data_IF_176299274602
#
_entry.id   IF_176299274602
#
_cell.length_a   1.000
_cell.length_b   1.000
_cell.length_c   1.000
_cell.angle_alpha   90.00
_cell.angle_beta   90.00
_cell.angle_gamma   90.00
#
_symmetry.space_group_name_H-M   'P 1'
#
loop_
_entity.id
_entity.type
_entity.pdbx_description
1 polymer ?
#
# COMPACT_ATOMS: atom_id res chain seq x y z
N UNK A 1 -13.97 30.27 -14.68
CA UNK A 1 -12.59 30.65 -15.52
C UNK A 1 -11.20 30.17 -14.50
N UNK A 2 -10.74 30.68 -14.01
CA UNK A 2 -9.86 30.23 -13.25
C UNK A 2 -9.08 28.59 -13.16
N UNK A 3 -9.83 27.99 -12.95
CA UNK A 3 -9.86 26.20 -13.01
C UNK A 3 -9.82 25.83 -14.49
N UNK A 4 -10.01 26.77 -15.30
CA UNK A 4 -9.18 26.60 -17.10
C UNK A 4 -7.87 27.30 -16.67
N UNK A 5 -7.76 28.34 -16.18
CA UNK A 5 -6.42 28.82 -16.71
C UNK A 5 -5.63 27.87 -15.56
N UNK A 6 -5.94 27.51 -14.65
CA UNK A 6 -4.86 26.61 -13.47
C UNK A 6 -4.35 25.45 -14.89
N UNK A 7 -5.35 24.09 -15.46
CA UNK A 7 -5.35 23.11 -16.32
C UNK A 7 -4.47 23.45 -17.29
N UNK A 8 -4.18 24.96 -17.85
CA UNK A 8 -3.66 25.44 -18.97
C UNK A 8 -1.97 25.81 -18.86
N UNK A 9 -1.76 26.18 -17.42
CA UNK A 9 -0.48 26.58 -16.54
C UNK A 9 0.64 24.93 -16.82
N UNK A 10 1.91 24.82 -17.57
CA UNK A 10 2.57 23.62 -17.37
C UNK A 10 3.11 23.70 -15.90
N UNK A 11 2.50 22.12 -15.91
CA UNK A 11 3.15 21.80 -14.55
C UNK A 11 4.43 21.67 -14.33
N UNK A 12 4.45 22.33 -12.91
CA UNK A 12 6.03 22.84 -12.60
C UNK A 12 7.18 21.54 -12.47
N UNK A 13 6.38 20.61 -12.13
CA UNK A 13 7.32 19.06 -12.07
C UNK A 13 8.01 18.67 -13.61
N UNK A 14 7.05 18.81 -14.65
CA UNK A 14 7.51 18.44 -15.79
C UNK A 14 8.34 20.01 -16.40
N UNK A 15 8.47 21.00 -16.33
CA UNK A 15 9.16 21.84 -16.14
C UNK A 15 10.57 21.69 -15.80
N UNK A 16 10.31 21.27 -14.31
CA UNK A 16 12.29 20.86 -13.56
C UNK A 16 12.43 20.03 -14.55
N UNK A 17 11.65 18.49 -14.60
CA UNK A 17 12.26 17.31 -15.21
C UNK A 17 13.03 17.89 -16.80
N UNK A 18 12.14 18.85 -17.84
CA UNK A 18 12.85 19.10 -19.03
C UNK A 18 14.22 19.74 -18.72
N UNK A 19 14.16 20.98 -17.48
CA UNK A 19 15.19 21.23 -17.18
C UNK A 19 16.26 20.37 -16.94
N UNK A 20 16.58 19.51 -16.29
CA UNK A 20 16.78 18.13 -15.73
C UNK A 20 17.56 17.62 -17.06
N UNK A 21 17.03 17.20 -18.29
CA UNK A 21 17.31 17.15 -19.43
C UNK A 21 18.13 17.69 -20.22
N UNK A 22 18.07 18.85 -20.37
CA UNK A 22 18.92 19.91 -21.23
C UNK A 22 20.55 19.82 -19.97
N UNK A 23 20.38 19.75 -18.47
CA UNK A 23 21.70 19.90 -17.97
C UNK A 23 22.27 18.60 -18.23
N UNK A 24 21.85 17.79 -18.49
CA UNK A 24 22.58 16.39 -19.01
C UNK A 24 22.53 15.68 -16.76
N UNK A 25 21.28 16.22 -16.01
CA UNK A 25 21.12 15.65 -14.63
C UNK A 25 20.48 14.84 -14.18
N UNK A 26 20.26 13.57 -13.60
CA UNK A 26 19.76 12.82 -13.53
C UNK A 26 19.76 11.69 -11.82
N UNK A 27 20.48 12.75 -10.89
CA UNK A 27 20.18 11.54 -9.48
C UNK A 27 18.96 12.40 -8.88
N UNK A 28 18.18 11.89 -8.20
CA UNK A 28 17.14 12.49 -7.34
C UNK A 28 16.98 11.94 -6.08
N UNK A 29 16.84 12.55 -5.21
CA UNK A 29 16.65 11.88 -3.75
C UNK A 29 15.10 12.61 -3.61
N UNK A 30 14.36 11.48 -2.97
CA UNK A 30 13.60 11.84 -2.82
C UNK A 30 13.08 11.25 -1.21
N UNK A 31 12.74 12.30 -0.34
CA UNK A 31 12.25 12.11 0.92
C UNK A 31 10.66 11.28 1.09
N UNK A 32 10.43 10.39 2.19
CA UNK A 32 9.44 9.87 1.99
C UNK A 32 9.16 9.18 3.65
N UNK A 33 8.41 10.02 4.60
CA UNK A 33 7.91 9.32 5.82
C UNK A 33 6.56 9.77 5.88
N UNK A 34 6.20 9.11 5.06
CA UNK A 34 4.15 9.10 5.35
C UNK A 34 3.54 7.56 5.51
N UNK A 35 3.19 7.40 4.35
CA UNK A 35 1.99 5.98 4.26
C UNK A 35 2.66 5.01 3.51
N UNK A 36 2.21 3.74 3.56
CA UNK A 36 2.68 2.84 2.89
C UNK A 36 1.98 2.92 1.31
N UNK A 37 0.49 3.28 1.76
CA UNK A 37 -0.19 2.93 0.35
C UNK A 37 0.30 3.93 -0.96
N UNK A 38 0.78 5.32 0.09
CA UNK A 38 1.06 6.04 -1.18
C UNK A 38 2.55 5.59 -2.07
N UNK A 39 2.90 4.50 -1.94
CA UNK A 39 4.22 3.89 -2.76
C UNK A 39 3.25 3.38 -4.60
N UNK A 40 2.33 2.87 -4.26
CA UNK A 40 1.79 2.54 -5.51
C UNK A 40 0.76 3.84 -5.75
N UNK A 41 0.11 3.85 -4.88
CA UNK A 41 -0.95 5.13 -5.41
C UNK A 41 -0.42 6.89 -5.31
N UNK A 42 1.38 6.86 -5.73
CA UNK A 42 1.91 8.46 -6.06
C UNK A 42 2.99 7.69 -6.58
N UNK A 43 3.98 7.37 -5.38
CA UNK A 43 5.17 7.37 -5.85
C UNK A 43 5.65 6.71 -6.56
N UNK A 44 5.09 5.57 -7.09
CA UNK A 44 5.50 4.65 -8.34
C UNK A 44 5.07 5.40 -9.60
N UNK A 45 3.80 6.56 -9.59
CA UNK A 45 3.48 7.55 -10.48
C UNK A 45 5.00 8.63 -11.20
N UNK A 46 5.58 8.97 -9.74
CA UNK A 46 6.43 10.14 -9.60
C UNK A 46 7.99 9.17 -10.72
N UNK A 47 8.14 8.06 -9.89
CA UNK A 47 9.40 7.28 -10.62
C UNK A 47 9.57 7.21 -12.27
N UNK A 48 7.72 6.57 -12.53
CA UNK A 48 7.55 6.79 -13.72
C UNK A 48 7.80 8.03 -14.85
N UNK A 49 6.96 9.10 -14.37
CA UNK A 49 7.35 10.35 -14.74
C UNK A 49 8.82 11.00 -14.92
N UNK A 50 9.56 10.48 -14.01
CA UNK A 50 10.94 10.98 -13.66
C UNK A 50 11.55 10.19 -15.04
N UNK A 51 11.56 9.22 -15.17
CA UNK A 51 11.83 8.00 -16.09
C UNK A 51 11.62 8.54 -17.51
N UNK A 52 10.25 8.97 -17.93
CA UNK A 52 9.83 9.06 -18.80
C UNK A 52 10.71 10.39 -19.53
N UNK A 53 11.15 11.29 -18.70
CA UNK A 53 11.80 12.41 -19.36
C UNK A 53 13.64 11.99 -19.32
N UNK A 54 13.84 11.45 -18.00
CA UNK A 54 15.24 11.11 -18.10
C UNK A 54 15.49 9.19 -17.60
N UNK A 55 15.51 9.01 -18.56
CA UNK A 55 15.21 7.08 -18.64
C UNK A 55 16.36 6.62 -17.67
N UNK A 56 17.76 6.99 -17.33
CA UNK A 56 18.82 6.55 -16.87
C UNK A 56 18.70 7.16 -15.39
N UNK A 57 17.70 7.92 -15.02
CA UNK A 57 17.25 8.48 -13.96
C UNK A 57 18.25 7.67 -12.83
N UNK A 58 19.05 8.06 -12.01
CA UNK A 58 19.27 6.91 -10.42
C UNK A 58 18.59 7.98 -9.62
N UNK A 59 17.58 7.25 -9.40
CA UNK A 59 16.30 7.62 -7.94
C UNK A 59 16.36 6.66 -6.73
N UNK A 60 16.83 7.58 -5.63
CA UNK A 60 16.84 7.15 -4.42
C UNK A 60 15.73 7.65 -3.65
N UNK A 61 15.17 6.55 -2.75
CA UNK A 61 14.27 7.21 -1.43
C UNK A 61 14.52 6.93 0.12
N UNK A 62 14.92 8.27 0.50
CA UNK A 62 15.07 7.89 1.54
C UNK A 62 13.93 7.91 2.60
N UNK A 63 13.86 7.07 3.91
CA UNK A 63 12.51 6.39 4.39
C UNK A 63 12.66 5.78 5.45
N UNK A 64 11.92 5.80 6.40
CA UNK A 64 11.92 4.75 7.94
C UNK A 64 12.00 3.18 6.98
N UNK A 65 12.76 2.90 8.52
CA UNK A 65 12.93 1.04 8.11
C UNK A 65 11.74 0.33 7.94
N UNK A 66 10.13 0.86 8.55
CA UNK A 66 8.94 0.02 8.45
C UNK A 66 8.41 0.22 7.32
N UNK A 67 9.12 1.24 6.16
CA UNK A 67 8.38 1.08 4.78
C UNK A 67 9.51 1.15 3.94
N UNK A 68 10.81 0.82 4.42
CA UNK A 68 12.04 0.30 3.22
C UNK A 68 11.27 -0.65 2.71
N UNK A 69 11.16 -2.26 3.16
CA UNK A 69 11.04 -3.30 2.28
C UNK A 69 9.95 -2.88 1.14
N UNK A 70 8.98 -2.14 1.32
CA UNK A 70 8.07 -1.65 0.26
C UNK A 70 8.48 -1.09 -0.92
N UNK A 71 9.74 -0.25 -0.78
CA UNK A 71 10.00 0.71 -1.90
C UNK A 71 11.09 -0.10 -2.96
N UNK A 72 11.85 -1.83 -2.07
CA UNK A 72 12.15 -2.36 -3.32
C UNK A 72 11.18 -3.05 -4.24
N UNK A 73 10.41 -3.05 -3.94
CA UNK A 73 9.24 -3.22 -5.32
C UNK A 73 8.87 -1.97 -6.41
N UNK A 74 9.47 -0.97 -6.27
CA UNK A 74 9.42 0.08 -7.14
C UNK A 74 10.88 -0.48 -8.12
N UNK A 75 10.66 -0.61 -9.29
CA UNK A 75 11.82 -1.70 -10.21
C UNK A 75 13.53 -0.02 -10.21
N UNK A 76 14.27 -0.78 -9.90
CA UNK A 76 15.49 0.28 -10.19
C UNK A 76 15.62 1.35 -9.30
N UNK A 77 15.05 1.85 -8.12
CA UNK A 77 15.36 2.74 -7.18
C UNK A 77 16.10 2.50 -6.08
N UNK A 78 17.08 3.31 -5.31
CA UNK A 78 17.25 2.62 -4.45
C UNK A 78 16.78 3.20 -2.94
N UNK A 79 17.07 2.42 -1.80
CA UNK A 79 16.72 2.77 -0.64
C UNK A 79 17.50 2.93 0.82
N UNK A 80 17.46 4.28 1.25
CA UNK A 80 18.13 4.84 2.49
C UNK A 80 17.28 4.60 3.43
N UNK A 81 17.89 4.70 4.62
CA UNK A 81 17.28 3.85 5.69
C UNK A 81 17.23 4.64 6.76
N UNK A 82 16.53 5.98 6.90
CA UNK A 82 16.73 6.59 8.22
C UNK A 82 16.08 5.53 9.35
N UNK A 83 17.04 5.27 10.09
CA UNK A 83 17.14 4.20 11.30
C UNK A 83 16.18 4.81 12.48
N UNK A 84 16.42 5.91 12.75
CA UNK A 84 15.54 6.72 14.31
C UNK A 84 14.36 7.55 13.55
N UNK A 85 13.90 7.57 12.07
CA UNK A 85 12.79 7.89 11.96
C UNK A 85 11.58 7.20 12.81
N UNK A 86 10.56 8.53 12.90
CA UNK A 86 9.17 7.81 13.12
C UNK A 86 8.10 8.84 12.15
N UNK A 87 7.11 7.84 12.41
CA UNK A 87 5.93 8.85 11.63
C UNK A 87 5.62 9.92 12.75
N UNK A 88 5.61 10.76 11.12
CA UNK A 88 5.12 12.18 12.05
C UNK A 88 5.99 13.72 13.09
N UNK A 89 7.11 12.63 13.20
CA UNK A 89 8.31 13.50 14.20
C UNK A 89 9.53 13.94 12.62
N UNK A 90 9.72 15.19 13.70
CA UNK A 90 11.18 16.17 12.84
C UNK A 90 12.23 14.62 12.77
N UNK A 91 12.70 14.78 11.53
CA UNK A 91 14.06 13.92 11.25
C UNK A 91 14.58 15.11 10.48
N UNK A 92 16.14 14.37 10.34
CA UNK A 92 17.28 15.15 10.33
C UNK A 92 18.06 14.34 8.85
N UNK A 93 17.82 15.06 7.70
CA UNK A 93 18.36 14.66 6.37
C UNK A 93 20.05 14.58 6.16
N UNK A 94 20.47 15.62 6.72
CA UNK A 94 22.21 15.70 6.36
C UNK A 94 22.40 14.48 7.23
N UNK A 95 22.24 14.69 8.47
CA UNK A 95 22.64 13.41 9.38
C UNK A 95 22.24 11.98 8.93
N UNK A 96 21.04 11.50 8.45
CA UNK A 96 21.06 10.11 7.59
C UNK A 96 21.43 10.39 6.58
N UNK A 97 21.87 11.06 5.87
CA UNK A 97 23.05 11.21 4.70
C UNK A 97 24.31 10.74 5.20
N UNK A 98 24.45 11.39 5.90
CA UNK A 98 26.01 10.90 6.56
C UNK A 98 26.53 9.69 7.01
N UNK A 99 25.73 9.40 7.90
CA UNK A 99 25.28 7.59 7.97
C UNK A 99 25.36 6.56 6.93
N UNK A 100 25.04 7.19 5.77
CA UNK A 100 25.03 6.47 4.45
C UNK A 100 26.35 6.60 3.69
N UNK A 101 27.01 7.57 4.19
CA UNK A 101 28.44 8.33 3.64
C UNK A 101 27.98 9.18 2.43
N UNK A 102 26.97 9.48 2.38
CA UNK A 102 26.76 10.39 1.16
C UNK A 102 26.13 12.33 2.08
N UNK A 103 26.08 13.09 0.85
CA UNK A 103 25.63 13.95 1.11
C UNK A 103 24.74 14.52 0.15
N UNK A 104 23.96 15.96 0.55
CA UNK A 104 22.81 16.54 -0.38
C UNK A 104 23.14 16.72 -2.05
N UNK A 105 24.86 17.82 -1.44
CA UNK A 105 25.23 18.01 -2.65
C UNK A 105 25.48 16.72 -4.21
N UNK A 106 25.30 15.56 -3.66
CA UNK A 106 26.29 14.29 -4.24
C UNK A 106 24.63 14.37 -5.41
N UNK A 107 23.40 15.01 -5.08
CA UNK A 107 22.07 14.51 -5.73
C UNK A 107 21.84 16.12 -6.63
N UNK A 108 21.47 15.37 -7.81
CA UNK A 108 21.03 17.08 -8.56
C UNK A 108 19.44 17.21 -8.44
N UNK A 109 18.87 16.96 -7.71
CA UNK A 109 17.14 17.53 -7.22
C UNK A 109 17.19 16.67 -5.56
N UNK A 110 16.53 17.20 -4.94
CA UNK A 110 16.34 16.86 -3.85
C UNK A 110 14.67 16.97 -3.40
N UNK A 111 13.87 16.17 -3.48
CA UNK A 111 12.02 16.50 -2.94
C UNK A 111 12.29 15.67 -1.46
N UNK A 112 12.63 16.73 -0.63
CA UNK A 112 11.83 16.94 1.11
C UNK A 112 10.66 16.19 0.97
N UNK A 113 9.22 17.09 0.29
CA UNK A 113 7.96 17.16 1.05
C UNK A 113 7.29 16.97 -0.40
N UNK A 114 7.77 15.85 -1.93
CA UNK A 114 6.75 15.98 -2.75
C UNK A 114 5.54 15.98 -2.43
N UNK A 115 4.75 16.34 -3.14
CA UNK A 115 3.45 16.12 -3.20
C UNK A 115 2.93 15.71 -5.01
N UNK A 116 2.44 14.18 -4.73
CA UNK A 116 2.13 13.76 -5.69
C UNK A 116 0.72 13.82 -5.95
N UNK A 117 0.01 14.05 -5.22
CA UNK A 117 -1.45 14.21 -5.24
C UNK A 117 -1.71 15.30 -5.95
N UNK A 118 -0.58 16.53 -6.21
CA UNK A 118 -0.72 17.62 -6.55
C UNK A 118 -0.32 17.35 -8.38
N UNK A 119 1.24 17.11 -8.00
CA UNK A 119 1.81 16.80 -9.23
C UNK A 119 1.37 15.48 -10.35
N UNK A 120 0.56 14.46 -9.86
CA UNK A 120 0.74 13.27 -10.58
C UNK A 120 -0.82 13.28 -10.76
N UNK A 121 -2.14 14.35 -11.19
CA UNK A 121 -3.07 14.34 -11.05
C UNK A 121 -3.49 13.52 -12.87
N UNK A 122 -2.93 13.64 -13.28
CA UNK A 122 -2.53 12.47 -15.03
C UNK A 122 -2.62 10.99 -14.82
N UNK A 123 -1.95 10.44 -14.06
CA UNK A 123 -1.88 9.17 -13.57
C UNK A 123 -3.70 8.70 -13.49
N UNK A 124 -4.11 9.39 -12.78
CA UNK A 124 -5.49 8.61 -12.83
C UNK A 124 -6.10 8.64 -13.71
N UNK A 125 -6.70 7.24 -13.82
CA UNK A 125 -7.09 6.23 -14.76
C UNK A 125 -6.38 6.07 -16.08
N UNK A 126 -5.23 6.34 -15.87
CA UNK A 126 -3.89 6.31 -17.24
C UNK A 126 -2.90 5.41 -16.78
N UNK A 127 -2.72 6.03 -15.50
CA UNK A 127 -1.53 4.54 -15.12
C UNK A 127 -1.46 3.65 -13.92
N UNK A 128 -1.58 2.44 -14.61
CA UNK A 128 -1.96 0.99 -13.58
C UNK A 128 -0.25 0.77 -13.04
N UNK A 129 0.05 1.11 -11.93
CA UNK A 129 0.86 0.74 -10.87
C UNK A 129 1.19 -0.87 -11.00
N UNK A 130 2.29 -1.19 -10.86
CA UNK A 130 2.90 -2.20 -11.18
C UNK A 130 4.15 -2.67 -10.27
N UNK A 131 3.70 -3.10 -9.14
CA UNK A 131 4.71 -3.72 -7.56
C UNK A 131 5.28 -4.64 -8.13
N UNK A 132 6.63 -4.49 -7.96
CA UNK A 132 7.58 -6.17 -8.86
C UNK A 132 7.45 -6.90 -7.25
N UNK A 133 7.04 -7.66 -7.61
CA UNK A 133 7.24 -9.29 -6.96
C UNK A 133 8.29 -10.70 -7.27
N UNK A 134 9.38 -10.58 -6.27
CA UNK A 134 10.48 -11.58 -6.68
C UNK A 134 9.94 -12.81 -5.81
N UNK A 135 10.23 -13.55 -6.90
CA UNK A 135 9.88 -15.15 -6.08
C UNK A 135 10.61 -15.92 -5.39
N UNK A 136 11.67 -15.14 -4.50
CA UNK A 136 12.30 -15.49 -3.35
C UNK A 136 11.30 -15.54 -2.26
N UNK A 137 10.40 -14.36 -2.53
CA UNK A 137 9.37 -13.88 -1.57
C UNK A 137 8.15 -15.31 -1.12
N UNK A 138 8.11 -15.97 -2.43
CA UNK A 138 6.93 -17.15 -2.41
C UNK A 138 7.27 -17.73 -1.42
N UNK A 139 8.47 -18.21 -1.07
CA UNK A 139 8.79 -19.37 -0.03
C UNK A 139 8.79 -18.82 1.33
N UNK A 140 8.87 -17.63 1.97
CA UNK A 140 8.58 -17.01 2.88
C UNK A 140 6.76 -17.59 3.87
N UNK A 141 6.22 -18.16 2.98
CA UNK A 141 4.81 -18.74 3.63
C UNK A 141 5.11 -20.22 4.31
N UNK A 142 6.64 -20.64 4.01
CA UNK A 142 6.84 -22.19 4.52
C UNK A 142 6.95 -22.13 5.98
N UNK A 143 7.54 -20.80 6.65
CA UNK A 143 7.54 -21.10 8.18
C UNK A 143 6.04 -21.18 9.00
N UNK A 144 4.89 -20.92 8.17
CA UNK A 144 3.38 -20.79 8.82
C UNK A 144 3.20 -22.03 9.11
N UNK A 145 4.16 -23.31 8.26
CA UNK A 145 3.00 -24.75 8.38
C UNK A 145 1.81 -25.02 7.95
N UNK A 146 0.94 -24.04 7.41
CA UNK A 146 -0.02 -24.15 6.72
C UNK A 146 -0.40 -24.92 5.82
N UNK A 147 -1.71 -26.13 6.11
CA UNK A 147 -2.30 -26.77 5.17
C UNK A 147 -2.64 -26.14 3.99
N UNK A 148 -1.78 -27.33 2.93
CA UNK A 148 -2.37 -26.19 1.82
C UNK A 148 -3.32 -26.52 1.08
N UNK A 149 -4.25 -27.41 1.97
CA UNK A 149 -5.55 -28.07 1.51
C UNK A 149 -6.70 -27.44 1.99
N UNK A 150 -6.29 -26.65 2.83
CA UNK A 150 -7.41 -26.01 3.97
C UNK A 150 -7.67 -24.31 3.15
N UNK A 151 -8.64 -23.91 3.30
CA UNK A 151 -8.97 -23.17 2.61
C UNK A 151 -8.97 -21.56 3.58
N UNK A 152 -7.91 -20.44 3.38
CA UNK A 152 -7.66 -19.20 4.19
C UNK A 152 -8.22 -18.24 3.59
N UNK A 153 -8.59 -17.18 4.59
CA UNK A 153 -9.57 -15.71 4.35
C UNK A 153 -8.10 -15.03 5.27
N UNK A 154 -7.59 -14.23 4.62
CA UNK A 154 -6.13 -13.18 4.79
C UNK A 154 -7.78 -12.01 5.55
N UNK A 155 -7.52 -11.66 6.56
CA UNK A 155 -8.01 -10.21 7.17
C UNK A 155 -6.99 -9.38 7.68
N UNK A 156 -6.71 -8.38 7.19
CA UNK A 156 -6.13 -6.60 7.90
C UNK A 156 -7.09 -6.21 8.99
N UNK A 157 -7.28 -6.05 10.06
CA UNK A 157 -8.34 -5.42 10.47
C UNK A 157 -8.33 -4.09 11.24
N UNK A 158 -6.93 -3.40 10.87
CA UNK A 158 -7.15 -2.24 11.80
C UNK A 158 -5.83 -1.49 10.46
N UNK A 159 -6.06 0.35 10.29
CA UNK A 159 -5.11 0.76 9.95
C UNK A 159 -5.15 1.98 10.92
N UNK A 160 -3.90 2.48 10.62
CA UNK A 160 -3.18 4.02 11.85
C UNK A 160 -4.18 5.14 11.11
N UNK A 161 -4.26 5.02 9.66
CA UNK A 161 -4.38 6.44 9.22
C UNK A 161 -6.16 6.73 9.61
N UNK A 162 -6.67 6.55 10.23
CA UNK A 162 -7.93 7.28 10.61
C UNK A 162 -8.08 8.05 11.89
N UNK A 163 -6.78 7.83 12.67
CA UNK A 163 -6.54 8.42 13.72
C UNK A 163 -6.07 10.07 12.90
N UNK A 164 -5.38 10.19 11.72
CA UNK A 164 -4.80 10.90 11.52
C UNK A 164 -5.64 11.85 10.23
N UNK A 165 -6.44 11.30 9.82
CA UNK A 165 -7.62 11.99 9.09
C UNK A 165 -8.93 12.18 9.54
N UNK A 166 -8.69 11.79 10.74
CA UNK A 166 -10.31 12.33 11.68
C UNK A 166 -11.84 12.01 11.47
N UNK A 167 -11.31 10.53 10.31
CA UNK A 167 -12.33 9.69 10.42
C UNK A 167 -11.96 8.30 10.54
N UNK A 168 -13.10 7.46 10.68
CA UNK A 168 -12.95 5.99 11.04
C UNK A 168 -13.16 4.78 9.54
N UNK A 169 -11.75 4.47 9.60
CA UNK A 169 -11.37 3.80 8.09
C UNK A 169 -11.87 1.76 8.89
N UNK A 170 -11.56 1.79 10.12
CA UNK A 170 -11.98 0.39 10.49
C UNK A 170 -13.34 0.27 11.04
N UNK A 171 -13.60 -1.26 10.88
CA UNK A 171 -14.64 -1.87 11.22
C UNK A 171 -14.83 -2.35 12.38
N UNK A 172 -15.41 -2.36 13.07
CA UNK A 172 -15.66 -2.57 14.43
C UNK A 172 -15.59 -4.02 14.85
N UNK A 173 -14.46 -4.07 15.77
CA UNK A 173 -14.16 -5.53 16.35
C UNK A 173 -15.58 -5.85 16.84
N UNK A 174 -16.59 -6.20 16.94
CA UNK A 174 -18.01 -7.03 17.04
C UNK A 174 -17.93 -7.04 15.77
N UNK A 175 -17.93 -6.53 14.74
CA UNK A 175 -18.53 -7.33 13.24
C UNK A 175 -17.24 -8.23 12.71
N UNK A 176 -15.81 -7.88 13.26
CA UNK A 176 -15.10 -8.70 12.77
C UNK A 176 -15.37 -10.36 13.57
N UNK A 177 -15.63 -9.75 14.90
CA UNK A 177 -15.88 -11.26 15.61
C UNK A 177 -17.50 -11.83 15.10
N UNK A 178 -17.84 -11.39 14.59
CA UNK A 178 -19.38 -12.32 14.09
C UNK A 178 -18.90 -12.18 11.89
N UNK A 179 -17.99 -11.52 11.35
CA UNK A 179 -17.85 -12.28 10.61
C UNK A 179 -17.01 -13.78 11.02
N UNK A 180 -16.15 -14.06 11.79
CA UNK A 180 -15.41 -15.03 12.32
C UNK A 180 -16.35 -16.39 12.49
N UNK A 181 -17.00 -15.83 13.37
CA UNK A 181 -17.91 -16.61 13.78
C UNK A 181 -18.89 -17.20 12.73
N UNK A 182 -19.61 -16.53 11.73
CA UNK A 182 -20.20 -17.04 10.57
C UNK A 182 -19.59 -18.17 9.88
N UNK A 183 -17.78 -17.60 9.80
CA UNK A 183 -17.02 -18.21 8.96
C UNK A 183 -16.82 -19.86 9.57
N UNK A 184 -16.95 -19.92 10.62
CA UNK A 184 -16.94 -20.76 11.33
C UNK A 184 -17.83 -21.97 11.28
N UNK A 185 -18.99 -21.21 11.52
CA UNK A 185 -20.59 -22.06 11.40
C UNK A 185 -20.69 -22.46 10.62
N UNK A 186 -20.05 -22.01 9.54
CA UNK A 186 -20.57 -22.26 8.02
C UNK A 186 -19.27 -22.97 7.09
N UNK A 187 -18.32 -23.81 7.88
CA UNK A 187 -17.50 -24.06 7.72
C UNK A 187 -16.19 -23.57 6.20
N UNK A 188 -16.26 -22.57 5.86
CA UNK A 188 -15.80 -22.25 4.94
C UNK A 188 -14.01 -21.56 4.80
N UNK A 189 -13.38 -22.26 6.18
CA UNK A 189 -12.00 -22.42 6.43
C UNK A 189 -11.72 -21.65 7.20
N UNK A 190 -10.45 -21.16 7.61
CA UNK A 190 -9.45 -20.42 8.70
C UNK A 190 -9.65 -19.12 8.17
N UNK A 191 -9.03 -18.29 9.53
CA UNK A 191 -9.06 -16.86 9.19
C UNK A 191 -7.22 -16.46 9.29
N UNK A 192 -6.71 -16.17 8.38
CA UNK A 192 -5.35 -15.25 8.63
C UNK A 192 -5.62 -13.89 9.31
N UNK A 193 -5.10 -13.45 10.26
CA UNK A 193 -5.46 -12.27 10.89
C UNK A 193 -3.99 -12.06 10.97
N UNK A 194 -3.73 -10.50 10.22
CA UNK A 194 -3.09 -9.42 10.17
C UNK A 194 -2.95 -8.42 10.55
N UNK A 195 -1.83 -7.85 11.39
CA UNK A 195 -2.18 -6.21 11.60
C UNK A 195 -0.49 -6.26 12.23
N UNK A 196 -0.58 -5.06 13.37
CA UNK A 196 0.72 -4.70 13.55
C UNK A 196 0.53 -5.12 15.54
N UNK A 197 -0.61 -4.66 16.00
CA UNK A 197 -1.10 -5.25 17.15
C UNK A 197 -2.07 -6.11 17.41
N UNK A 198 -1.72 -7.11 18.34
CA UNK A 198 -2.07 -8.38 18.87
C UNK A 198 -3.34 -8.12 19.63
N UNK A 199 -3.46 -7.17 20.40
CA UNK A 199 -4.98 -6.63 21.24
C UNK A 199 -5.85 -5.66 20.59
N UNK A 200 -7.33 -6.14 20.85
CA UNK A 200 -7.43 -7.27 21.73
C UNK A 200 -7.20 -8.73 20.81
N UNK A 201 -7.33 -9.95 21.69
CA UNK A 201 -6.98 -11.37 21.48
C UNK A 201 -7.98 -11.79 20.71
N UNK A 202 -8.21 -12.79 19.65
CA UNK A 202 -9.11 -13.50 18.99
C UNK A 202 -9.09 -14.63 19.58
N UNK A 203 -9.59 -15.34 20.34
CA UNK A 203 -9.77 -16.41 21.10
C UNK A 203 -10.65 -17.62 20.61
N UNK A 204 -10.27 -17.98 19.54
CA UNK A 204 -11.51 -18.65 18.27
C UNK A 204 -10.86 -19.80 17.40
N UNK A 205 -10.89 -21.26 17.40
CA UNK A 205 -10.47 -22.31 17.10
C UNK A 205 -10.41 -21.78 15.54
N UNK A 206 -10.38 -21.30 14.49
CA UNK A 206 -10.73 -21.09 13.24
C UNK A 206 -9.84 -19.85 12.95
N UNK A 207 -9.48 -19.44 14.05
CA UNK A 207 -8.38 -18.04 13.83
C UNK A 207 -6.46 -18.22 13.88
N UNK A 208 -5.97 -17.93 12.91
CA UNK A 208 -4.63 -17.98 13.32
C UNK A 208 -4.31 -16.48 13.38
N UNK A 209 -3.90 -16.27 14.81
CA UNK A 209 -3.95 -14.79 15.27
C UNK A 209 -2.28 -14.38 14.75
N UNK A 210 -1.64 -13.56 13.36
CA UNK A 210 -0.39 -13.36 13.11
C UNK A 210 -0.22 -12.31 12.86
N UNK A 211 -0.71 -11.31 13.79
CA UNK A 211 -0.64 -10.04 14.48
C UNK A 211 0.97 -9.42 14.97
N UNK A 212 1.69 -8.88 14.62
CA UNK A 212 2.87 -8.24 15.19
C UNK A 212 3.83 -9.74 15.02
N UNK A 213 3.36 -10.44 14.16
CA UNK A 213 4.35 -12.24 13.56
C UNK A 213 4.80 -11.71 11.89
N UNK A 214 4.59 -10.52 11.39
CA UNK A 214 4.42 -10.73 10.15
C UNK A 214 4.96 -9.57 9.87
N UNK A 215 6.07 -9.69 8.96
CA UNK A 215 6.51 -8.56 7.93
C UNK A 215 5.41 -8.14 6.94
N UNK A 216 6.24 -7.20 6.00
CA UNK A 216 5.44 -6.75 4.99
C UNK A 216 5.01 -8.01 3.49
N UNK A 217 6.66 -8.86 3.45
CA UNK A 217 6.78 -9.52 2.57
C UNK A 217 6.11 -10.74 2.91
N UNK A 218 6.06 -11.14 4.07
CA UNK A 218 5.61 -12.58 4.76
C UNK A 218 4.13 -12.59 4.44
N UNK A 219 3.72 -11.44 4.78
CA UNK A 219 2.03 -11.01 4.85
C UNK A 219 1.55 -10.97 3.30
N UNK A 220 1.97 -10.53 2.09
CA UNK A 220 1.59 -10.67 0.87
C UNK A 220 2.09 -12.34 0.43
N UNK A 221 3.00 -12.72 1.01
CA UNK A 221 3.35 -14.09 0.78
C UNK A 221 2.10 -15.15 1.27
N UNK A 222 1.92 -14.67 2.24
CA UNK A 222 0.54 -15.51 2.68
C UNK A 222 -0.73 -15.20 2.21
N UNK A 223 -0.81 -13.76 1.52
CA UNK A 223 -1.69 -13.44 0.39
C UNK A 223 -1.92 -14.49 -0.41
N UNK A 224 -0.72 -13.94 -1.19
CA UNK A 224 -0.31 -14.41 -2.46
C UNK A 224 -0.72 -16.19 -2.76
N UNK A 225 0.28 -16.79 -1.82
CA UNK A 225 0.02 -18.03 -2.07
C UNK A 225 -0.98 -19.52 -1.28
N UNK A 226 -1.32 -18.43 -0.06
CA UNK A 226 -2.19 -19.53 0.89
C UNK A 226 -4.26 -18.72 0.85
N UNK A 227 -4.01 -17.77 0.99
CA UNK A 227 -5.60 -16.63 0.68
C UNK A 227 -5.95 -17.38 -0.31
N UNK A 228 -7.32 -17.62 -0.01
CA UNK A 228 -8.19 -17.20 -1.68
C UNK A 228 -9.10 -16.22 -1.17
N UNK A 229 -9.23 -15.43 0.03
CA UNK A 229 -10.09 -14.49 0.00
C UNK A 229 -9.37 -13.13 0.95
N UNK A 230 -9.65 -12.24 0.64
CA UNK A 230 -9.20 -11.74 1.64
C UNK A 230 -9.81 -10.15 1.91
N UNK A 231 -10.19 -9.75 3.62
CA UNK A 231 -11.07 -8.90 3.34
C UNK A 231 -10.27 -7.35 4.44
N UNK A 232 -10.22 -6.35 3.84
CA UNK A 232 -9.11 -5.14 3.97
C UNK A 232 -9.73 -3.99 4.26
N UNK A 233 -9.63 -3.07 5.20
CA UNK A 233 -10.23 -1.66 4.94
C UNK A 233 -9.35 -0.86 4.43
N UNK A 234 -9.56 0.59 3.63
CA UNK A 234 -9.15 1.42 2.97
C UNK A 234 -7.42 1.49 3.49
N UNK A 235 -6.19 0.64 3.42
CA UNK A 235 -5.19 0.55 3.77
C UNK A 235 -4.01 0.80 3.12
N UNK A 236 -2.65 1.16 3.71
CA UNK A 236 -1.56 0.37 2.92
C UNK A 236 -1.38 -0.15 2.71
N UNK A 237 -1.80 -1.75 3.20
CA UNK A 237 -1.38 -3.00 3.24
C UNK A 237 -2.43 -3.07 2.08
N UNK A 238 -3.95 -3.25 1.61
CA UNK A 238 -4.50 -3.07 0.41
C UNK A 238 -4.10 -2.41 -0.83
N UNK A 239 -3.43 -1.12 -0.84
CA UNK A 239 -3.08 -1.08 -1.52
C UNK A 239 -1.66 -1.34 -2.14
N UNK A 240 -1.05 -1.87 -1.28
CA UNK A 240 0.22 -2.86 -1.93
C UNK A 240 -0.29 -4.05 -2.89
N UNK A 241 -0.79 -4.87 -1.81
CA UNK A 241 -1.44 -6.08 -2.37
C UNK A 241 -2.08 -6.15 -3.89
N UNK A 242 -2.54 -4.62 -4.02
CA UNK A 242 -3.87 -4.74 -5.23
C UNK A 242 -3.04 -4.02 -6.38
N UNK A 243 -1.53 -3.71 -6.27
CA UNK A 243 -0.94 -3.86 -7.04
C UNK A 243 0.67 -4.19 -7.18
N UNK A 244 0.73 -5.56 -6.46
CA UNK A 244 1.60 -6.43 -7.09
C UNK A 244 1.30 -7.06 -8.61
N UNK A 245 2.31 -7.16 -9.24
CA UNK A 245 2.63 -7.54 -10.44
C UNK A 245 3.00 -9.10 -10.58
N UNK A 246 1.99 -9.79 -10.07
CA UNK A 246 2.06 -11.29 -10.09
C UNK A 246 0.38 -11.88 -10.30
N UNK A 247 0.60 -13.05 -10.68
CA UNK A 247 -0.28 -13.55 -11.42
C UNK A 247 -1.06 -14.75 -9.59
N UNK A 248 -1.90 -14.49 -9.43
CA UNK A 248 -2.59 -15.41 -8.11
C UNK A 248 -4.12 -15.01 -8.38
N UNK A 249 -4.72 -15.96 -7.92
CA UNK A 249 -6.29 -15.65 -7.89
C UNK A 249 -6.98 -15.33 -6.47
N UNK A 250 -7.22 -14.34 -5.96
CA UNK A 250 -7.86 -13.90 -4.80
C UNK A 250 -8.91 -13.36 -5.26
N UNK A 251 -9.57 -13.43 -4.39
CA UNK A 251 -11.11 -12.40 -3.66
C UNK A 251 -10.80 -11.48 -2.34
N UNK A 252 -11.24 -10.56 -3.24
CA UNK A 252 -10.90 -9.11 -2.32
C UNK A 252 -11.70 -8.33 -1.85
N UNK A 253 -12.56 -8.25 -0.56
CA UNK A 253 -13.70 -7.39 0.09
C UNK A 253 -13.68 -6.38 1.01
N UNK A 254 -13.31 -5.41 0.23
CA UNK A 254 -12.03 -3.89 0.60
C UNK A 254 -13.92 -3.21 1.51
N UNK A 255 -13.28 -2.61 2.29
CA UNK A 255 -13.93 -1.77 3.36
C UNK A 255 -14.35 -0.16 3.04
N UNK A 256 -15.00 0.52 2.90
CA UNK A 256 -14.62 2.05 2.45
C UNK A 256 -15.70 2.73 3.27
N UNK A 257 -14.91 4.07 3.71
CA UNK A 257 -15.43 4.54 4.52
C UNK A 257 -15.68 6.11 3.24
N UNK A 258 -14.62 6.27 2.87
CA UNK A 258 -14.80 7.27 1.39
C UNK A 258 -14.41 6.12 0.00
N UNK A 259 -15.19 6.60 -0.73
CA UNK A 259 -14.89 5.95 -2.15
C UNK A 259 -14.16 6.88 -3.03
N UNK A 260 -13.86 8.21 -2.63
CA UNK A 260 -12.89 8.82 -3.21
C UNK A 260 -11.29 8.66 -2.67
N UNK A 261 -10.82 7.56 -2.28
CA UNK A 261 -9.60 7.72 -1.77
C UNK A 261 -9.00 6.16 -2.56
N UNK A 262 -7.77 6.02 -1.97
CA UNK A 262 -6.94 4.65 -2.18
C UNK A 262 -7.14 4.37 -3.48
N UNK A 263 -6.54 2.81 -3.38
CA UNK A 263 -7.47 2.38 -4.92
C UNK A 263 -8.41 2.89 -5.19
N UNK A 264 -9.48 2.82 -5.06
CA UNK A 264 -10.90 3.13 -5.74
C UNK A 264 -10.68 4.87 -6.36
N UNK A 265 -9.83 5.51 -5.90
CA UNK A 265 -9.24 6.92 -6.94
C UNK A 265 -8.59 7.07 -7.80
N UNK A 266 -8.18 5.45 -7.77
CA UNK A 266 -6.79 5.87 -8.62
C UNK A 266 -7.73 5.24 -10.21
N UNK A 267 -9.02 4.72 -10.83
CA UNK A 267 -9.95 4.47 -11.50
C UNK A 267 -9.19 3.48 -12.03
N UNK A 268 -8.41 2.59 -12.12
CA UNK A 268 -7.35 1.88 -12.92
C UNK A 268 -7.86 0.28 -11.90
N UNK A 269 -7.51 -1.04 -12.64
CA UNK A 269 -7.65 -1.85 -12.26
C UNK A 269 -6.38 -2.43 -11.67
N UNK A 270 -5.64 -3.78 -10.47
CA UNK A 270 -4.79 -4.54 -10.61
C UNK A 270 -4.10 -4.97 -11.63
N UNK A 271 -3.17 -4.82 -11.57
CA UNK A 271 -2.05 -5.59 -12.63
C UNK A 271 -2.13 -7.19 -12.97
N UNK A 272 -2.60 -7.50 -11.76
CA UNK A 272 -2.95 -8.96 -11.49
C UNK A 272 -4.57 -9.46 -12.03
N UNK A 273 -4.14 -10.21 -13.19
CA UNK A 273 -5.64 -10.16 -13.68
C UNK A 273 -6.61 -11.66 -13.53
N UNK A 274 -6.47 -11.96 -12.39
CA UNK A 274 -6.94 -13.02 -11.98
C UNK A 274 -7.53 -12.17 -10.10
N UNK A 275 -7.01 -11.08 -9.82
CA UNK A 275 -7.83 -10.04 -8.88
C UNK A 275 -9.19 -9.49 -8.88
N UNK A 276 -9.79 -10.57 -8.20
CA UNK A 276 -11.47 -10.16 -7.68
C UNK A 276 -11.37 -9.09 -7.14
N UNK A 277 -12.26 -7.88 -7.15
CA UNK A 277 -11.52 -6.91 -6.19
C UNK A 277 -13.41 -6.61 -6.05
N UNK A 278 -14.03 -6.48 -4.93
CA UNK A 278 -15.33 -5.86 -4.35
C UNK A 278 -14.86 -4.80 -3.20
N UNK A 279 -15.58 -3.94 -3.88
CA UNK A 279 -15.47 -2.61 -2.97
C UNK A 279 -17.13 -2.73 -2.17
N UNK A 280 -16.73 -2.43 -0.73
CA UNK A 280 -18.31 -2.33 -0.23
C UNK A 280 -17.86 -0.56 0.67
N UNK A 281 -18.76 -0.15 0.20
CA UNK A 281 -19.03 1.36 0.93
C UNK A 281 -20.35 1.30 2.10
N UNK A 282 -19.45 2.19 2.97
CA UNK A 282 -20.14 2.14 4.50
C UNK A 282 -21.61 3.75 3.94
N UNK A 283 -22.64 3.09 4.39
CA UNK A 283 -23.29 4.54 4.59
C UNK A 283 -23.19 5.96 5.30
N UNK A 284 -23.16 6.88 4.56
CA UNK A 284 -22.70 8.09 5.42
C UNK A 284 -21.49 8.38 5.69
N UNK A 285 -20.39 7.88 4.66
CA UNK A 285 -19.25 7.33 5.11
C UNK A 285 -18.46 6.98 6.21
N UNK A 286 -19.21 5.88 6.59
CA UNK A 286 -18.93 5.13 7.91
C UNK A 286 -19.11 3.75 7.42
N UNK A 287 -17.61 2.90 7.50
CA UNK A 287 -17.94 1.98 7.74
C UNK A 287 -18.23 0.89 8.58
N UNK A 288 -18.53 1.43 9.73
CA UNK A 288 -19.63 0.11 10.38
C UNK A 288 -20.66 -0.35 10.23
N UNK A 289 -21.43 0.30 9.12
CA UNK A 289 -22.51 0.62 8.59
C UNK A 289 -22.71 -0.45 7.27
N UNK A 290 -21.33 -1.30 7.37
CA UNK A 290 -21.58 -2.65 6.36
C UNK A 290 -21.77 -3.49 7.11
N UNK A 291 -22.81 -4.36 6.90
CA UNK A 291 -23.16 -5.49 7.58
C UNK A 291 -22.27 -7.05 7.30
N UNK A 292 -21.87 -7.44 8.35
CA UNK A 292 -21.33 -8.76 8.40
C UNK A 292 -21.87 -9.89 7.25
N UNK A 293 -23.17 -9.62 6.88
CA UNK A 293 -24.14 -10.54 5.96
C UNK A 293 -23.44 -10.07 4.33
N UNK A 294 -23.21 -8.79 4.13
CA UNK A 294 -22.79 -8.14 3.22
C UNK A 294 -21.75 -9.11 2.71
N UNK A 295 -20.59 -8.59 3.68
CA UNK A 295 -19.32 -8.88 3.87
C UNK A 295 -19.21 -10.65 3.45
N UNK A 296 -19.82 -11.25 4.46
CA UNK A 296 -19.96 -12.43 3.93
C UNK A 296 -20.44 -12.64 2.26
N UNK A 297 -21.56 -12.62 2.36
CA UNK A 297 -21.68 -12.52 0.60
C UNK A 297 -21.11 -12.37 -0.20
N UNK A 298 -20.41 -11.24 -0.26
CA UNK A 298 -19.11 -10.44 -1.13
C UNK A 298 -17.76 -11.88 -1.37
N UNK A 299 -17.47 -12.42 -0.26
CA UNK A 299 -16.70 -13.61 0.05
C UNK A 299 -17.14 -14.40 -0.94
N UNK A 300 -18.43 -15.02 0.10
CA UNK A 300 -19.13 -16.67 -0.63
C UNK A 300 -19.98 -17.03 -1.73
N UNK A 301 -21.01 -15.52 -2.00
CA UNK A 301 -21.71 -15.69 -2.87
C UNK A 301 -21.64 -15.96 -4.22
#
# INVERSE_FOLDING_TARGET
MKKLIDAMRPNPFDKLLKKMVGEEKGRFLVIWNRGLGDIPLGLYALVYRIRSYVPNASITFMTRRDLAEAFTMLEGVQVLVGESWERGKPFDIEETLKQHSLSSNMFDVVFEKPDPTKWLKWQIGNLVPKLKWQEKWDGLVDKYELDPNETYIGCHIQTETGVYYGYEKNWDLPSWRNLFKKVQEKGKGKILLFGMENEPAFLMDNVIDLRGETNLFEMLSLIKNRCRYLVAPDSGVLSIAYYVDAIYPVRVVSLWADPRQGVLRQKVGSPNPQFEHIPLHGRNDNVANISVDTVYHSLFG
#
